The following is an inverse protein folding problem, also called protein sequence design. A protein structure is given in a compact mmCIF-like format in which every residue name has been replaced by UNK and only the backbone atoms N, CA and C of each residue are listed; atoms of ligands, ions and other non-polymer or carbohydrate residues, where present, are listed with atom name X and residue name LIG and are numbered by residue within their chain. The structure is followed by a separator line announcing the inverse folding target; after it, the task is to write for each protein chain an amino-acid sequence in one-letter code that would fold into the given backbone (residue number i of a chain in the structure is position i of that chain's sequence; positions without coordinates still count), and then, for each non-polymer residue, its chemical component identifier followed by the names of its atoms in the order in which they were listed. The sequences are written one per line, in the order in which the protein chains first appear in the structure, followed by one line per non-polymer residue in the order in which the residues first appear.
data_IF_582168805046
#
_entry.id   IF_582168805046
#
_cell.length_a   1.000
_cell.length_b   1.000
_cell.length_c   1.000
_cell.angle_alpha   90.00
_cell.angle_beta   90.00
_cell.angle_gamma   90.00
#
_symmetry.space_group_name_H-M   'P 1'
#
loop_
_entity.id
_entity.type
_entity.pdbx_description
1 polymer ?
#
# COMPACT_ATOMS: atom_id res chain seq x y z
N UNK A 1 -23.00 0.34 27.07
CA UNK A 1 -22.62 -0.25 25.63
C UNK A 1 -21.68 0.12 25.45
N UNK A 2 -20.72 -0.30 25.20
CA UNK A 2 -19.26 -0.08 24.68
C UNK A 2 -19.41 0.28 23.15
N UNK A 3 -18.55 1.19 22.67
CA UNK A 3 -18.41 1.49 21.16
C UNK A 3 -17.70 0.27 20.36
N UNK A 4 -18.18 0.67 19.34
CA UNK A 4 -17.65 -0.87 18.79
C UNK A 4 -16.23 -0.43 18.22
N UNK A 5 -15.45 -1.40 18.10
CA UNK A 5 -13.85 -0.98 17.92
C UNK A 5 -13.67 -1.48 16.69
N UNK A 6 -13.09 -0.73 15.26
CA UNK A 6 -12.55 -1.37 13.97
C UNK A 6 -10.87 -1.62 14.18
N UNK A 7 -11.20 -3.28 13.94
CA UNK A 7 -10.04 -3.88 14.06
C UNK A 7 -9.19 -4.41 12.67
N UNK A 8 -9.97 -4.30 11.97
CA UNK A 8 -9.44 -4.67 10.50
C UNK A 8 -10.33 -3.61 9.53
N UNK A 9 -9.98 -3.38 7.95
CA UNK A 9 -10.43 -2.87 6.95
C UNK A 9 -10.24 -3.41 5.70
N UNK A 10 -10.70 -3.94 4.61
CA UNK A 10 -10.20 -4.44 3.24
C UNK A 10 -11.06 -3.08 2.35
N UNK A 11 -10.86 -3.68 1.27
CA UNK A 11 -10.59 -2.92 0.31
C UNK A 11 -10.76 -3.58 -0.67
N UNK A 12 -11.40 -3.65 -1.94
CA UNK A 12 -11.48 -4.59 -3.42
C UNK A 12 -11.89 -3.18 -4.29
N UNK A 13 -11.09 -3.26 -5.54
CA UNK A 13 -11.61 -2.10 -6.29
C UNK A 13 -10.48 -1.53 -7.45
N UNK A 14 -11.00 -0.49 -7.83
CA UNK A 14 -10.03 0.36 -8.79
C UNK A 14 -9.45 1.62 -7.90
N UNK A 15 -8.63 2.69 -8.50
CA UNK A 15 -8.72 3.74 -7.77
C UNK A 15 -8.43 5.34 -8.94
N UNK A 16 -9.42 4.91 -9.38
CA UNK A 16 -9.74 6.26 -10.11
C UNK A 16 -10.65 7.01 -9.24
N UNK A 17 -11.08 6.98 -8.21
CA UNK A 17 -11.66 7.20 -7.02
C UNK A 17 -11.08 7.84 -5.66
N UNK A 18 -10.91 8.95 -5.01
CA UNK A 18 -9.63 9.22 -4.14
C UNK A 18 -10.47 8.33 -2.51
N UNK A 19 -9.99 7.58 -2.08
CA UNK A 19 -10.58 7.04 -0.78
C UNK A 19 -10.06 7.99 0.39
N UNK A 20 -10.62 8.98 1.58
CA UNK A 20 -10.22 9.31 2.83
C UNK A 20 -10.60 8.24 3.79
N UNK A 21 -9.44 8.15 4.62
CA UNK A 21 -9.28 7.41 5.80
C UNK A 21 -8.98 7.93 7.05
N UNK A 22 -10.14 8.15 8.21
CA UNK A 22 -9.56 8.77 9.24
C UNK A 22 -10.19 7.89 10.59
N UNK A 23 -9.07 7.03 11.30
CA UNK A 23 -9.44 6.61 12.43
C UNK A 23 -8.50 6.48 13.48
N UNK A 24 -9.12 7.02 14.31
CA UNK A 24 -8.83 6.70 15.54
C UNK A 24 -7.98 6.19 16.09
N UNK A 25 -8.09 4.57 15.81
CA UNK A 25 -7.62 3.56 15.96
C UNK A 25 -6.09 3.14 15.96
N UNK A 26 -5.05 3.12 16.56
CA UNK A 26 -3.63 2.80 16.39
C UNK A 26 -2.92 1.77 15.74
N UNK A 27 -4.04 0.91 15.51
CA UNK A 27 -3.65 -0.53 15.12
C UNK A 27 -4.51 -1.09 14.34
N UNK A 28 -4.85 -0.64 12.99
CA UNK A 28 -5.93 -1.25 12.48
C UNK A 28 -4.94 -1.81 11.15
N UNK A 29 -5.58 -3.26 11.20
CA UNK A 29 -5.09 -4.05 9.93
C UNK A 29 -5.86 -3.67 8.24
N UNK A 30 -4.84 -3.72 7.53
CA UNK A 30 -5.47 -3.64 6.23
C UNK A 30 -5.25 -4.65 5.00
N UNK A 31 -6.44 -5.01 3.88
CA UNK A 31 -6.20 -5.68 2.88
C UNK A 31 -6.83 -5.22 1.89
N UNK A 32 -5.96 -4.19 0.83
CA UNK A 32 -6.39 -3.68 -0.27
C UNK A 32 -5.82 -4.44 -1.45
N UNK A 33 -7.32 -4.60 -2.16
CA UNK A 33 -6.77 -5.42 -2.95
C UNK A 33 -7.12 -4.17 -4.67
N UNK A 34 -6.22 -4.16 -5.36
CA UNK A 34 -6.11 -2.99 -6.53
C UNK A 34 -6.29 -3.96 -8.05
N UNK A 35 -7.59 -3.94 -8.35
CA UNK A 35 -7.58 -4.39 -9.76
C UNK A 35 -7.40 -3.41 -10.78
N UNK A 36 -6.51 -3.70 -11.84
CA UNK A 36 -6.27 -2.55 -12.94
C UNK A 36 -4.79 -2.48 -12.83
N UNK A 37 -4.26 -1.89 -14.29
CA UNK A 37 -2.68 -1.26 -14.43
C UNK A 37 -3.10 0.03 -14.43
N UNK A 38 -2.21 0.90 -12.93
CA UNK A 38 -2.54 2.36 -13.16
C UNK A 38 -1.03 2.62 -13.30
N UNK A 39 -1.18 4.06 -13.50
CA UNK A 39 0.27 5.23 -13.20
C UNK A 39 0.19 5.13 -11.73
N UNK A 40 1.97 4.83 -11.31
CA UNK A 40 2.23 5.17 -9.82
C UNK A 40 1.92 6.57 -9.32
N UNK A 41 1.77 7.44 -9.99
CA UNK A 41 0.67 8.78 -9.26
C UNK A 41 -0.39 8.67 -8.84
N UNK A 42 -1.42 7.54 -9.65
CA UNK A 42 -2.66 7.34 -8.88
C UNK A 42 -2.31 6.55 -7.68
N UNK A 43 -2.13 5.64 -8.09
CA UNK A 43 -1.83 5.27 -6.09
C UNK A 43 -0.92 5.44 -5.41
N UNK A 44 0.15 6.97 -5.53
CA UNK A 44 0.84 7.69 -4.89
C UNK A 44 -0.64 8.31 -4.28
N UNK A 45 -1.49 9.13 -4.45
CA UNK A 45 -2.61 9.85 -4.00
C UNK A 45 -3.48 9.03 -3.50
N UNK A 46 -3.89 7.56 -4.24
CA UNK A 46 -5.01 6.56 -3.47
C UNK A 46 -4.22 6.23 -2.08
N UNK A 47 -2.81 6.18 -1.66
CA UNK A 47 -1.94 5.29 -0.23
C UNK A 47 -2.11 6.80 0.56
N UNK A 48 -1.63 8.24 -0.21
CA UNK A 48 -1.85 9.13 0.99
C UNK A 48 -3.32 9.97 1.45
N UNK A 49 -4.32 9.34 0.79
CA UNK A 49 -5.71 9.25 1.54
C UNK A 49 -6.22 8.41 2.67
N UNK A 50 -4.93 7.34 2.35
CA UNK A 50 -5.23 5.85 3.42
C UNK A 50 -4.21 6.36 4.65
N UNK A 51 -4.14 7.49 5.34
CA UNK A 51 -3.36 8.12 6.48
C UNK A 51 -3.89 7.68 7.48
N UNK A 52 -4.10 6.53 7.68
CA UNK A 52 -4.15 5.92 9.37
C UNK A 52 -3.13 5.19 9.85
N UNK A 53 -3.10 4.67 11.00
CA UNK A 53 -1.91 4.03 11.94
C UNK A 53 -2.31 2.58 11.62
N UNK A 54 -1.90 2.16 10.82
CA UNK A 54 -1.96 0.75 10.40
C UNK A 54 -0.84 -0.39 10.93
N UNK A 55 -1.56 -1.28 11.52
CA UNK A 55 -0.56 -1.95 12.16
C UNK A 55 0.24 -2.91 10.69
N UNK A 56 -0.68 -3.35 10.24
CA UNK A 56 -0.10 -4.64 9.32
C UNK A 56 -0.95 -4.18 7.47
N UNK A 57 -0.59 -3.43 6.15
CA UNK A 57 -1.01 -3.38 5.61
C UNK A 57 -1.01 -4.44 4.20
N UNK A 58 -1.78 -5.51 3.85
CA UNK A 58 -1.44 -6.43 2.80
C UNK A 58 -2.09 -5.42 1.58
N UNK A 59 -0.98 -5.50 0.30
CA UNK A 59 -1.33 -4.64 -0.28
C UNK A 59 -1.17 -5.29 -2.06
N UNK A 60 -2.24 -5.75 -2.66
CA UNK A 60 -2.06 -6.39 -3.61
C UNK A 60 -2.77 -5.93 -4.90
N UNK A 61 -1.95 -6.15 -5.75
CA UNK A 61 -1.99 -5.05 -6.97
C UNK A 61 -1.50 -5.79 -8.38
N UNK A 62 -2.14 -5.88 -9.52
CA UNK A 62 -1.76 -6.48 -10.53
C UNK A 62 -0.34 -6.69 -11.18
N UNK A 63 -0.04 -5.69 -11.09
CA UNK A 63 1.71 -5.08 -11.36
C UNK A 63 2.51 -4.24 -10.24
N UNK A 64 3.69 -4.60 -10.40
CA UNK A 64 4.26 -4.39 -9.45
C UNK A 64 5.16 -2.52 -10.04
N UNK A 65 4.62 -2.24 -11.23
CA UNK A 65 4.62 -0.96 -11.63
C UNK A 65 3.91 0.07 -11.41
N UNK A 66 3.19 -0.06 -10.95
CA UNK A 66 1.90 0.92 -10.13
C UNK A 66 2.53 1.08 -8.44
N UNK A 67 3.45 0.51 -7.65
CA UNK A 67 4.28 0.79 -6.76
C UNK A 67 5.80 1.27 -6.76
N UNK A 68 6.10 1.62 -8.22
CA UNK A 68 7.61 2.25 -8.68
C UNK A 68 7.55 3.83 -8.61
N UNK A 69 7.80 4.73 -7.24
CA UNK A 69 7.65 6.16 -6.95
C UNK A 69 9.17 6.29 -7.81
N UNK A 70 9.37 7.00 -8.61
CA UNK A 70 10.82 7.32 -9.20
C UNK A 70 11.16 8.88 -8.45
N UNK A 71 12.08 9.22 -8.10
CA UNK A 71 12.44 10.45 -7.59
C UNK A 71 11.82 11.50 -8.07
N UNK A 72 12.00 12.05 -8.80
CA UNK A 72 10.49 13.10 -9.12
C UNK A 72 9.06 13.08 -8.53
N UNK A 73 8.61 12.09 -8.11
CA UNK A 73 7.54 12.06 -7.18
C UNK A 73 7.79 11.83 -5.50
N UNK A 74 9.11 11.62 -5.37
CA UNK A 74 9.25 11.14 -3.94
C UNK A 74 9.78 12.81 -2.99
N UNK A 75 9.33 13.88 -4.01
CA UNK A 75 9.11 14.80 -3.30
C UNK A 75 7.56 15.10 -2.68
N UNK A 76 6.89 14.30 -2.28
CA UNK A 76 6.17 13.95 -2.21
C UNK A 76 6.03 13.22 -0.09
N UNK A 77 5.35 13.69 0.44
CA UNK A 77 5.55 13.12 1.66
C UNK A 77 5.28 11.17 1.73
N UNK A 78 6.23 10.70 2.30
CA UNK A 78 5.73 9.38 2.33
C UNK A 78 4.37 8.87 2.50
N UNK A 79 3.15 8.13 1.80
CA UNK A 79 2.32 8.07 2.14
C UNK A 79 1.22 7.08 3.37
N UNK A 80 2.69 6.48 3.47
CA UNK A 80 2.20 5.24 5.01
C UNK A 80 3.56 4.97 5.96
N UNK A 81 3.79 6.34 6.18
CA UNK A 81 5.15 7.17 7.20
C UNK A 81 4.85 6.35 8.49
N UNK A 82 3.84 6.04 9.05
CA UNK A 82 3.52 5.66 10.29
C UNK A 82 2.99 4.25 9.77
N UNK A 83 3.17 3.43 9.03
CA UNK A 83 2.94 1.70 8.45
C UNK A 83 4.29 1.08 9.25
N UNK A 84 4.23 -0.29 9.89
CA UNK A 84 5.17 -0.93 10.78
C UNK A 84 6.06 -2.25 9.54
N UNK A 85 4.24 -2.67 9.17
CA UNK A 85 4.27 -3.94 8.46
C UNK A 85 3.74 -4.27 7.18
N UNK A 86 4.47 -4.29 5.46
CA UNK A 86 3.83 -4.48 4.63
C UNK A 86 3.82 -5.69 4.16
N UNK A 87 2.91 -6.45 3.50
CA UNK A 87 2.52 -7.54 3.10
C UNK A 87 1.93 -6.74 1.38
N UNK A 88 3.26 -7.35 0.31
CA UNK A 88 3.00 -6.61 -0.99
C UNK A 88 3.02 -8.21 -1.66
N UNK A 89 1.52 -8.58 -2.40
CA UNK A 89 1.04 -9.22 -3.30
C UNK A 89 0.98 -8.82 -5.02
N UNK A 90 1.87 -9.27 -5.65
CA UNK A 90 1.97 -9.09 -7.37
C UNK A 90 1.39 -9.94 -8.14
N UNK A 91 0.18 -9.90 -9.07
CA UNK A 91 -0.06 -11.02 -9.94
C UNK A 91 0.78 -11.33 -11.13
N UNK A 92 1.45 -9.80 -12.02
CA UNK A 92 2.08 -10.28 -12.89
C UNK A 92 3.94 -10.49 -11.94
N UNK A 93 4.68 -11.54 -12.78
CA UNK A 93 5.74 -11.79 -12.24
C UNK A 93 6.51 -10.04 -12.43
N UNK A 94 7.31 -10.04 -12.09
CA UNK A 94 8.45 -8.55 -12.09
C UNK A 94 9.56 -9.17 -11.70
N UNK A 95 10.16 -8.14 -12.86
CA UNK A 95 12.28 -8.73 -12.57
C UNK A 95 12.80 -7.88 -11.73
N UNK A 96 12.13 -6.73 -11.57
CA UNK A 96 13.60 -5.37 -10.57
C UNK A 96 12.90 -5.59 -8.57
N UNK A 97 13.32 -6.44 -8.51
CA UNK A 97 13.35 -6.60 -7.02
C UNK A 97 13.55 -5.62 -6.00
N UNK A 98 14.87 -5.01 -6.51
CA UNK A 98 15.22 -4.25 -5.38
C UNK A 98 14.74 -2.85 -5.25
N UNK A 99 14.56 -2.05 -6.99
CA UNK A 99 14.22 -0.92 -7.08
C UNK A 99 12.21 -0.66 -6.71
N UNK A 100 12.02 -2.04 -6.47
CA UNK A 100 10.49 -1.60 -5.79
C UNK A 100 10.73 -1.64 -4.30
N UNK A 101 11.69 -2.75 -3.60
CA UNK A 101 11.94 -2.60 -2.69
C UNK A 101 12.60 -0.73 -2.16
N UNK A 102 13.09 -0.47 -2.39
CA UNK A 102 13.95 0.96 -2.15
C UNK A 102 12.71 1.66 -2.63
N UNK A 103 11.49 1.56 -3.57
CA UNK A 103 10.55 2.41 -3.83
C UNK A 103 9.52 2.21 -2.37
N UNK A 104 9.31 1.30 -1.66
CA UNK A 104 8.16 0.61 -0.91
C UNK A 104 9.01 1.22 0.47
N UNK A 105 10.47 1.69 0.13
CA UNK A 105 11.34 1.96 1.51
C UNK A 105 10.83 3.15 1.49
N UNK A 106 10.99 4.05 0.69
CA UNK A 106 10.75 5.43 0.85
C UNK A 106 9.10 5.87 0.80
N UNK A 107 8.16 4.92 0.45
CA UNK A 107 6.88 5.35 0.56
C UNK A 107 6.30 4.74 2.36
N UNK A 108 7.20 4.26 2.51
CA UNK A 108 6.65 3.39 3.72
C UNK A 108 8.12 3.57 4.92
N UNK A 109 8.76 4.79 5.40
CA UNK A 109 10.29 4.85 5.91
C UNK A 109 10.46 4.32 7.00
N UNK A 110 9.65 3.77 7.86
CA UNK A 110 9.63 3.14 9.39
C UNK A 110 9.10 1.89 8.98
N UNK A 111 9.30 1.08 8.18
CA UNK A 111 8.81 -0.53 7.91
C UNK A 111 9.67 -1.25 8.80
N UNK A 112 9.61 -2.07 9.85
CA UNK A 112 9.75 -3.27 10.09
C UNK A 112 9.62 -4.61 10.19
N UNK A 113 9.19 -4.87 8.76
CA UNK A 113 8.99 -5.85 7.98
C UNK A 113 8.35 -5.71 6.66
N UNK A 114 8.66 -5.96 5.24
CA UNK A 114 8.85 -6.15 4.39
C UNK A 114 8.56 -7.47 3.31
N UNK A 115 7.02 -8.00 3.18
CA UNK A 115 6.92 -8.85 2.43
C UNK A 115 6.82 -8.96 1.10
N UNK A 116 7.25 -9.44 0.45
CA UNK A 116 6.98 -9.25 -1.53
C UNK A 116 7.01 -10.76 -1.91
N UNK A 117 5.37 -11.29 -2.06
CA UNK A 117 5.02 -11.96 -2.73
C UNK A 117 4.89 -11.68 -4.84
N UNK A 118 5.30 -12.80 -5.46
CA UNK A 118 5.09 -12.39 -6.75
C UNK A 118 3.71 -13.64 -7.18
N UNK A 119 3.00 -13.71 -8.29
CA UNK A 119 2.06 -14.57 -8.74
C UNK A 119 2.84 -15.52 -9.16
N UNK A 120 2.39 -16.72 -8.69
CA UNK A 120 2.63 -18.24 -9.48
C UNK A 120 2.20 -18.69 -10.44
N UNK A 121 2.40 -18.97 -11.78
CA UNK A 121 2.22 -19.32 -12.69
C UNK A 121 0.93 -19.74 -12.43
N UNK A 122 0.03 -19.23 -13.27
CA UNK A 122 -1.05 -19.76 -13.84
C UNK A 122 -1.40 -20.52 -15.12
#
# INVERSE_FOLDING_TARGET
MGTPNLVSFSYKGDIDFGITMISPNDQLNGSIVINGSYRCICMLNFLLGLNCSWNVLSLHVVSGKVLFFPEEVRICPSPLAKLKHLNVKTTERWGYKSELRDSLHWASPNLETLLIEEGAEG
#
